data_IF_786547586041
#
_entry.id   IF_786547586041
#
_cell.length_a   1.000
_cell.length_b   1.000
_cell.length_c   1.000
_cell.angle_alpha   90.00
_cell.angle_beta   90.00
_cell.angle_gamma   90.00
#
_symmetry.space_group_name_H-M   'P 1'
#
loop_
_entity.id
_entity.type
_entity.pdbx_description
1 polymer ?
#
# COMPACT_ATOMS: atom_id res chain seq x y z
N UNK A 1 13.75 -7.32 -8.80
CA UNK A 1 12.23 -6.51 -9.01
C UNK A 1 12.07 -6.03 -9.66
N UNK A 2 11.16 -6.52 -10.21
CA UNK A 2 10.14 -6.44 -11.03
C UNK A 2 8.78 -5.70 -11.24
N UNK A 3 8.29 -4.99 -12.37
CA UNK A 3 6.34 -4.34 -12.11
C UNK A 3 5.91 -5.49 -12.67
N UNK A 4 4.94 -5.95 -11.90
CA UNK A 4 4.44 -6.91 -12.11
C UNK A 4 2.45 -6.51 -12.53
N UNK A 5 2.03 -6.33 -13.45
CA UNK A 5 0.31 -5.59 -13.37
C UNK A 5 -0.58 -6.51 -12.67
N UNK A 6 -1.40 -6.74 -11.79
CA UNK A 6 -2.12 -7.24 -11.14
C UNK A 6 -3.58 -6.94 -10.86
N UNK A 7 -4.63 -7.81 -11.05
CA UNK A 7 -5.65 -7.53 -11.07
C UNK A 7 -6.01 -6.85 -9.59
N UNK A 8 -7.12 -5.97 -9.36
CA UNK A 8 -7.78 -5.12 -8.22
C UNK A 8 -8.44 -6.22 -7.48
N UNK A 9 -9.11 -7.35 -8.11
CA UNK A 9 -9.32 -8.43 -6.68
C UNK A 9 -8.15 -9.10 -5.84
N UNK A 10 -6.94 -9.28 -6.43
CA UNK A 10 -5.81 -9.57 -5.26
C UNK A 10 -5.57 -8.49 -4.63
N UNK A 11 -6.28 -7.42 -4.22
CA UNK A 11 -5.33 -5.92 -3.64
C UNK A 11 -5.99 -6.69 -1.72
N UNK A 12 -5.84 -7.10 -0.97
CA UNK A 12 -5.94 -7.33 0.48
C UNK A 12 -5.87 -5.95 0.89
N UNK A 13 -5.14 -5.64 0.87
CA UNK A 13 -4.90 -4.07 2.17
C UNK A 13 -4.32 -3.27 1.80
N UNK A 14 -4.78 -1.72 2.08
CA UNK A 14 -3.98 -0.86 1.54
C UNK A 14 -3.32 0.12 2.42
N UNK A 15 -2.11 0.41 2.96
CA UNK A 15 -1.51 1.11 3.60
C UNK A 15 -2.16 2.52 3.43
N UNK A 16 -1.68 3.38 5.19
CA UNK A 16 -1.49 4.36 4.89
C UNK A 16 -0.40 5.55 4.62
N UNK A 17 1.19 4.50 4.43
CA UNK A 17 2.29 5.11 4.58
C UNK A 17 2.45 4.86 3.20
N UNK A 18 2.96 5.51 2.03
CA UNK A 18 3.51 5.92 0.43
C UNK A 18 5.07 6.08 0.51
N UNK A 19 5.49 5.45 -0.50
CA UNK A 19 6.82 5.89 -0.60
C UNK A 19 7.13 6.50 -2.17
N UNK A 20 8.08 7.01 -1.80
CA UNK A 20 8.55 7.98 -3.55
C UNK A 20 8.75 7.11 -4.55
N UNK A 21 8.13 7.24 -5.35
CA UNK A 21 8.33 6.54 -6.37
C UNK A 21 8.86 7.60 -7.86
N UNK A 22 10.18 7.10 -8.22
CA UNK A 22 10.55 7.95 -9.77
C UNK A 22 9.96 7.90 -11.20
N UNK A 23 9.62 8.97 -11.25
CA UNK A 23 8.85 8.96 -13.05
C UNK A 23 8.72 7.42 -14.09
N UNK A 24 10.23 7.32 -13.93
CA UNK A 24 10.39 6.29 -14.89
C UNK A 24 11.28 4.93 -13.75
N UNK A 25 10.35 3.75 -14.25
CA UNK A 25 10.82 2.66 -13.27
C UNK A 25 11.45 1.34 -14.51
N UNK A 26 11.73 2.25 -16.00
CA UNK A 26 12.22 1.18 -16.65
C UNK A 26 13.66 0.58 -16.31
N UNK A 27 14.60 1.66 -15.87
CA UNK A 27 15.99 1.31 -15.58
C UNK A 27 15.72 0.48 -14.05
N UNK A 28 17.05 -0.18 -14.40
CA UNK A 28 17.22 -1.34 -13.08
C UNK A 28 17.62 -0.26 -12.07
N UNK A 29 18.06 0.22 -11.88
CA UNK A 29 18.61 1.32 -10.83
C UNK A 29 17.19 1.93 -10.50
N UNK A 30 16.23 2.50 -10.94
CA UNK A 30 15.27 2.98 -10.29
C UNK A 30 14.61 1.69 -9.52
N UNK A 31 14.49 0.31 -10.22
CA UNK A 31 14.15 -0.79 -9.48
C UNK A 31 14.00 -1.35 -8.05
N UNK A 32 15.79 -0.84 -8.48
CA UNK A 32 16.78 -0.85 -7.52
C UNK A 32 16.34 -0.49 -6.23
N UNK A 33 16.10 1.36 -6.47
CA UNK A 33 15.95 2.28 -5.30
C UNK A 33 14.69 1.51 -4.42
N UNK A 34 13.44 1.02 -4.88
CA UNK A 34 12.21 1.25 -4.68
C UNK A 34 12.66 -0.28 -3.81
N UNK A 35 12.83 -0.97 -4.18
CA UNK A 35 13.45 -2.63 -3.26
C UNK A 35 14.04 -1.96 -2.04
N UNK A 36 15.28 -1.31 -1.81
CA UNK A 36 15.29 -1.15 -0.80
C UNK A 36 14.74 -0.09 -0.04
N UNK A 37 13.93 0.83 -0.33
CA UNK A 37 13.19 1.85 0.80
C UNK A 37 11.43 0.88 0.85
N UNK A 38 11.15 -0.05 0.39
CA UNK A 38 10.47 -1.11 0.73
C UNK A 38 10.59 -2.26 1.58
N UNK A 39 11.90 -2.60 1.52
CA UNK A 39 12.99 -3.40 2.49
C UNK A 39 13.25 -2.66 4.02
N UNK A 40 13.40 -1.36 4.32
CA UNK A 40 13.43 -0.37 5.05
C UNK A 40 12.37 -0.05 5.50
N UNK A 41 11.49 0.16 4.89
CA UNK A 41 10.13 0.24 5.47
C UNK A 41 9.64 -1.07 6.24
N UNK A 42 9.93 -2.47 5.71
CA UNK A 42 9.87 -3.63 6.78
C UNK A 42 10.65 -3.35 7.53
N UNK A 43 11.25 -3.26 7.86
CA UNK A 43 12.33 -3.14 9.15
C UNK A 43 11.79 -2.00 10.33
N UNK A 44 11.26 -1.18 9.70
CA UNK A 44 10.62 0.03 10.69
C UNK A 44 9.32 -0.02 11.11
N UNK A 45 8.52 -0.85 10.65
CA UNK A 45 7.18 -1.91 10.60
C UNK A 45 7.16 -3.16 10.70
N UNK A 46 7.95 -3.40 12.04
CA UNK A 46 7.94 -5.20 12.14
C UNK A 46 6.58 -5.78 12.24
N UNK A 47 5.88 -5.21 12.88
CA UNK A 47 4.85 -5.76 13.34
C UNK A 47 3.33 -5.62 12.01
N UNK A 48 3.92 -4.87 11.23
CA UNK A 48 3.09 -4.73 9.78
C UNK A 48 2.73 -3.25 9.11
N UNK A 49 2.54 -2.77 8.58
CA UNK A 49 2.28 -1.70 7.72
C UNK A 49 1.12 -1.28 8.32
N UNK A 50 0.50 0.60 9.18
CA UNK A 50 -0.63 0.62 9.25
C UNK A 50 -1.73 1.02 8.43
N UNK A 51 -2.55 0.21 8.55
CA UNK A 51 -3.72 0.03 7.04
C UNK A 51 -4.65 0.97 7.06
N UNK A 52 -5.54 1.47 6.30
CA UNK A 52 -5.75 2.80 5.97
C UNK A 52 -7.49 1.90 6.36
N UNK A 53 -8.31 2.99 6.79
CA UNK A 53 -9.58 2.14 7.70
C UNK A 53 -10.76 2.93 6.45
N UNK A 54 -11.55 1.90 5.89
CA UNK A 54 -12.25 2.26 5.47
C UNK A 54 -13.82 3.21 5.69
N UNK A 55 -14.52 3.18 6.91
CA UNK A 55 -15.19 3.87 7.58
C UNK A 55 -14.51 5.19 7.87
N UNK A 56 -13.17 5.11 8.72
CA UNK A 56 -13.05 6.49 8.48
C UNK A 56 -13.10 7.41 8.10
N UNK A 57 -12.54 8.52 8.38
CA UNK A 57 -11.84 10.15 7.30
C UNK A 57 -10.90 9.17 6.12
N UNK A 58 -10.36 8.40 6.04
CA UNK A 58 -8.85 7.66 5.23
C UNK A 58 -9.95 7.80 3.85
N UNK A 59 -10.92 6.40 3.65
CA UNK A 59 -11.74 5.87 2.93
C UNK A 59 -13.00 6.62 2.26
N UNK A 60 -13.64 7.00 3.37
CA UNK A 60 -14.95 7.85 3.35
C UNK A 60 -16.10 7.11 2.93
N UNK A 61 -16.09 5.39 3.15
CA UNK A 61 -17.37 4.65 2.84
C UNK A 61 -18.26 4.85 3.59
N UNK A 62 -19.61 5.05 3.40
CA UNK A 62 -20.55 5.68 4.35
C UNK A 62 -22.03 4.56 4.20
N UNK A 63 -21.41 3.53 3.32
CA UNK A 63 -22.65 2.61 3.18
C UNK A 63 -22.79 1.88 4.72
N UNK A 64 -24.20 1.92 4.96
CA UNK A 64 -24.33 1.40 6.42
C UNK A 64 -24.10 0.25 6.83
N UNK A 65 -24.69 -1.27 5.64
CA UNK A 65 -24.37 -2.17 5.92
C UNK A 65 -22.48 -2.68 5.74
N UNK A 66 -22.28 -1.50 5.35
CA UNK A 66 -20.32 -1.47 5.31
C UNK A 66 -20.07 -1.00 6.67
N UNK A 67 -20.64 0.01 7.31
CA UNK A 67 -19.87 0.44 8.71
C UNK A 67 -20.44 -0.60 9.66
N UNK A 68 -21.55 -1.53 9.36
CA UNK A 68 -22.09 -2.27 9.93
C UNK A 68 -20.85 -3.34 9.70
N UNK A 69 -20.49 -4.09 9.63
CA UNK A 69 -19.30 -4.92 8.91
C UNK A 69 -17.95 -4.50 9.36
N UNK A 70 -17.74 -3.02 9.57
CA UNK A 70 -16.36 -2.60 9.82
C UNK A 70 -16.55 -2.40 11.20
N UNK A 71 -17.16 -2.13 11.89
CA UNK A 71 -17.21 -1.32 13.61
C UNK A 71 -17.39 -2.89 14.81
#
# INVERSE_FOLDING_TARGET
MDVVPVQLPLICARSKVRISIPADLRPLEGRQSILLAVQELGNRFPEGLPKLNPVKVDMKIEDPEIVEVVN
#
